data_IF_342128021398
#
_entry.id   IF_342128021398
#
_cell.length_a   1.000
_cell.length_b   1.000
_cell.length_c   1.000
_cell.angle_alpha   90.00
_cell.angle_beta   90.00
_cell.angle_gamma   90.00
#
_symmetry.space_group_name_H-M   'P 1'
#
loop_
_entity.id
_entity.type
_entity.pdbx_description
1 polymer ?
#
# COMPACT_ATOMS: atom_id res chain seq x y z
N UNK A 1 13.64 0.24 -4.07
CA UNK A 1 12.37 0.48 -3.72
C UNK A 1 11.57 0.11 -4.46
N UNK A 2 9.96 -0.75 -4.26
CA UNK A 2 9.62 -0.96 -4.95
C UNK A 2 8.26 -0.75 -4.27
N UNK A 3 6.99 -0.49 -5.03
CA UNK A 3 5.46 -0.51 -4.72
C UNK A 3 5.20 -2.27 -5.03
N UNK A 4 4.39 -2.29 -4.09
CA UNK A 4 3.47 -4.00 -4.32
C UNK A 4 2.14 -3.51 -4.03
N UNK A 5 1.36 -3.99 -5.13
CA UNK A 5 -0.24 -4.38 -4.33
C UNK A 5 -0.78 -5.37 -3.74
N UNK A 6 -0.79 -5.65 -2.37
CA UNK A 6 -1.48 -6.72 -1.72
C UNK A 6 -2.92 -6.62 -1.45
N UNK A 7 -3.71 -7.57 -1.35
CA UNK A 7 -5.08 -8.09 -1.47
C UNK A 7 -5.15 -9.21 -1.15
N UNK A 8 -5.85 -9.02 0.41
CA UNK A 8 -5.98 -10.56 1.19
C UNK A 8 -7.57 -10.06 1.71
N UNK A 9 -8.11 -11.75 1.71
CA UNK A 9 -9.26 -11.78 1.96
C UNK A 9 -10.13 -11.75 3.26
N UNK A 10 -11.22 -11.19 3.49
CA UNK A 10 -11.87 -11.09 4.76
C UNK A 10 -12.19 -11.31 5.77
N UNK A 11 -10.85 -12.29 6.01
CA UNK A 11 -10.83 -13.60 7.36
C UNK A 11 -10.38 -12.43 8.78
N UNK A 12 -9.50 -11.55 8.06
CA UNK A 12 -8.98 -10.86 9.43
C UNK A 12 -10.08 -9.37 9.31
N UNK A 13 -9.89 -8.87 10.20
CA UNK A 13 -10.20 -7.44 10.60
C UNK A 13 -9.31 -6.59 9.79
N UNK A 14 -9.59 -5.03 9.26
CA UNK A 14 -8.89 -3.96 8.67
C UNK A 14 -8.12 -3.77 10.20
N UNK A 15 -7.70 -3.63 11.41
CA UNK A 15 -6.69 -3.27 12.43
C UNK A 15 -5.77 -4.42 12.55
N UNK A 16 -6.17 -5.64 12.21
CA UNK A 16 -5.51 -6.80 12.13
C UNK A 16 -4.58 -6.49 11.40
N UNK A 17 -5.16 -6.57 9.85
CA UNK A 17 -3.81 -6.60 8.79
C UNK A 17 -3.24 -5.00 9.23
N UNK A 18 -3.35 -4.02 9.05
CA UNK A 18 -2.89 -2.97 9.66
C UNK A 18 -1.56 -2.74 10.69
N UNK A 19 -2.09 -3.81 11.97
CA UNK A 19 -1.08 -4.08 12.89
C UNK A 19 -0.20 -5.00 12.25
N UNK A 20 -0.35 -5.99 11.09
CA UNK A 20 0.43 -7.05 10.84
C UNK A 20 1.38 -6.21 9.92
N UNK A 21 0.40 -4.86 9.45
CA UNK A 21 1.52 -4.28 7.99
C UNK A 21 2.67 -3.38 8.80
N UNK A 22 2.01 -2.56 10.04
CA UNK A 22 3.01 -1.95 10.46
C UNK A 22 4.20 -2.85 11.40
N UNK A 23 3.86 -3.98 12.13
CA UNK A 23 4.94 -4.44 12.99
C UNK A 23 6.21 -5.45 11.82
N UNK A 24 5.79 -5.42 10.48
CA UNK A 24 6.44 -6.14 9.62
C UNK A 24 7.53 -5.52 8.87
N UNK A 25 8.91 -5.75 9.45
CA UNK A 25 10.15 -4.95 9.57
C UNK A 25 10.26 -5.02 8.08
N UNK A 26 10.07 -5.92 7.15
CA UNK A 26 10.66 -5.51 5.82
C UNK A 26 9.71 -4.87 4.70
N UNK A 27 8.20 -4.03 5.52
CA UNK A 27 7.78 -2.71 4.90
C UNK A 27 7.79 -1.84 5.57
N UNK A 28 8.48 -0.92 4.49
CA UNK A 28 9.06 0.40 4.76
C UNK A 28 7.66 1.64 5.13
N UNK A 29 7.13 1.17 3.91
CA UNK A 29 5.65 2.19 4.69
C UNK A 29 4.22 1.27 3.73
N UNK A 30 2.88 1.89 4.06
CA UNK A 30 1.86 0.94 3.33
C UNK A 30 1.08 2.02 3.11
N UNK A 31 -0.35 1.68 2.56
CA UNK A 31 -1.47 2.81 2.56
C UNK A 31 -2.67 1.71 2.18
N UNK A 32 -3.95 2.12 2.62
CA UNK A 32 -4.89 1.07 2.01
C UNK A 32 -6.50 1.93 1.07
N UNK A 33 -5.95 2.74 0.19
CA UNK A 33 -6.71 2.96 -0.54
C UNK A 33 -8.11 2.39 -1.10
N UNK A 34 -8.08 1.25 -1.00
CA UNK A 34 -9.00 0.41 -1.42
C UNK A 34 -9.17 -0.78 -0.14
N UNK A 35 -11.14 -0.75 0.59
CA UNK A 35 -10.94 -1.86 0.99
C UNK A 35 -10.19 -3.49 0.62
N UNK A 36 -9.69 -4.16 1.79
CA UNK A 36 -8.87 -5.27 1.75
C UNK A 36 -7.56 -5.13 0.88
N UNK A 37 -7.29 -3.81 0.87
CA UNK A 37 -6.02 -3.97 -0.23
C UNK A 37 -5.11 -2.80 0.70
N UNK A 38 -3.75 -3.02 0.47
CA UNK A 38 -2.58 -2.47 0.66
C UNK A 38 -1.81 -2.08 -0.34
N UNK A 39 -1.65 -0.93 -0.98
CA UNK A 39 -0.05 -0.46 -1.49
C UNK A 39 0.88 -0.29 -0.69
N UNK A 40 2.03 -1.29 -0.66
CA UNK A 40 2.96 -1.74 -0.06
C UNK A 40 4.29 -1.19 -0.25
N UNK A 41 5.39 -0.78 0.11
CA UNK A 41 7.01 -0.34 0.18
C UNK A 41 7.68 -1.06 0.34
N UNK A 42 8.53 -1.47 -0.20
CA UNK A 42 9.49 -2.64 0.68
C UNK A 42 10.70 -2.52 -0.32
N UNK A 43 12.48 -3.22 -0.17
CA UNK A 43 13.35 -3.23 -0.42
C UNK A 43 13.63 -4.83 -0.83
N UNK A 44 12.72 -5.64 -0.62
CA UNK A 44 12.49 -6.70 -1.03
C UNK A 44 11.75 -7.12 -2.32
N UNK A 45 12.37 -8.91 -2.64
CA UNK A 45 11.64 -9.31 -4.03
C UNK A 45 10.48 -9.11 -3.52
N UNK A 46 9.32 -9.31 -4.83
CA UNK A 46 8.23 -9.89 -4.18
C UNK A 46 8.31 -11.54 -3.86
N UNK A 47 8.86 -11.93 -4.47
CA UNK A 47 9.08 -13.89 -3.46
C UNK A 47 9.44 -13.59 -1.68
N UNK A 48 10.26 -12.67 -1.70
CA UNK A 48 10.89 -12.48 -0.38
C UNK A 48 10.14 -11.85 0.86
N UNK A 49 9.06 -11.10 -0.05
CA UNK A 49 8.78 -10.22 0.74
C UNK A 49 6.92 -11.24 1.11
N UNK A 50 6.49 -12.13 -0.08
CA UNK A 50 5.49 -12.66 0.46
C UNK A 50 5.43 -13.84 1.23
N UNK A 51 7.10 -14.37 1.08
CA UNK A 51 7.88 -15.53 2.01
C UNK A 51 7.17 -14.34 3.57
N UNK A 52 7.73 -13.90 4.00
CA UNK A 52 7.65 -12.50 5.17
C UNK A 52 6.19 -12.81 5.27
N UNK A 53 5.34 -12.77 4.68
CA UNK A 53 3.81 -12.38 4.52
C UNK A 53 3.18 -13.52 5.13
N UNK A 54 3.43 -14.23 4.48
CA UNK A 54 2.70 -15.65 4.16
C UNK A 54 3.39 -16.20 6.04
N UNK A 55 4.47 -15.69 6.51
CA UNK A 55 4.70 -16.28 8.17
C UNK A 55 4.14 -15.64 9.25
N UNK A 56 3.54 -14.63 8.50
CA UNK A 56 2.81 -13.71 9.53
C UNK A 56 1.44 -13.77 9.71
N UNK A 57 0.81 -13.99 8.03
CA UNK A 57 -0.90 -14.27 8.60
C UNK A 57 -0.90 -15.57 8.16
N UNK A 58 -0.17 -16.72 8.28
CA UNK A 58 -0.49 -18.10 8.36
C UNK A 58 -1.24 -18.90 7.03
N UNK A 59 -2.00 -19.80 6.77
CA UNK A 59 -2.90 -20.24 6.18
C UNK A 59 -3.71 -19.28 5.27
N UNK A 60 -4.02 -18.28 5.34
CA UNK A 60 -4.41 -17.02 4.44
C UNK A 60 -4.00 -16.54 3.66
N UNK A 61 -5.46 -16.95 2.61
CA UNK A 61 -5.05 -16.08 1.35
C UNK A 61 -5.01 -14.73 0.99
N UNK A 62 -3.73 -14.72 0.02
CA UNK A 62 -3.20 -12.86 -0.29
C UNK A 62 -2.81 -13.31 -1.56
N UNK A 63 -2.92 -12.35 -2.57
CA UNK A 63 -2.25 -11.73 -3.71
C UNK A 63 -1.27 -10.53 -3.20
N UNK A 64 -0.25 -10.80 -3.87
CA UNK A 64 1.22 -9.66 -3.64
C UNK A 64 1.49 -9.83 -5.21
N UNK A 65 1.64 -8.87 -5.89
CA UNK A 65 2.45 -8.13 -6.78
C UNK A 65 3.20 -7.16 -7.22
N UNK A 66 3.90 -6.95 -7.58
CA UNK A 66 4.84 -6.08 -8.23
C UNK A 66 4.41 -4.61 -8.86
N UNK A 67 3.85 -3.82 -8.29
CA UNK A 67 3.45 -2.95 -9.14
C UNK A 67 4.69 -2.12 -10.31
N UNK A 68 5.09 -1.81 -11.38
CA UNK A 68 5.34 -1.30 -12.53
C UNK A 68 5.18 0.07 -12.72
N UNK A 69 6.12 0.85 -12.63
CA UNK A 69 5.74 2.48 -12.16
C UNK A 69 5.35 3.03 -13.75
N UNK A 70 5.68 2.41 -14.66
CA UNK A 70 5.48 2.59 -16.03
C UNK A 70 3.69 2.17 -16.28
N UNK A 71 3.22 1.10 -15.30
CA UNK A 71 1.85 0.96 -16.30
C UNK A 71 0.85 1.08 -15.13
N UNK A 72 0.31 2.07 -14.98
CA UNK A 72 -0.29 2.99 -14.18
C UNK A 72 -2.13 2.92 -14.93
N UNK A 73 -2.48 1.57 -15.42
CA UNK A 73 -3.86 1.61 -15.99
C UNK A 73 -4.78 1.67 -15.37
N UNK A 74 -5.25 2.65 -14.63
CA UNK A 74 -6.50 2.91 -13.57
C UNK A 74 -6.65 3.92 -13.17
N UNK A 75 -7.93 3.83 -12.16
CA UNK A 75 -8.46 5.35 -12.01
C UNK A 75 -7.91 5.41 -9.80
N UNK A 76 -7.19 5.52 -9.60
CA UNK A 76 -6.42 5.90 -8.51
C UNK A 76 -6.43 6.93 -8.41
N UNK A 77 -6.56 8.18 -7.83
CA UNK A 77 -6.17 9.42 -7.01
C UNK A 77 -4.89 9.70 -7.64
N UNK A 78 -4.11 10.40 -8.39
CA UNK A 78 -3.05 11.08 -8.73
C UNK A 78 -1.89 10.96 -7.19
N UNK A 79 -2.42 10.96 -5.57
CA UNK A 79 -1.56 10.79 -4.83
C UNK A 79 -1.01 9.38 -4.51
N UNK A 80 -2.05 8.59 -4.92
CA UNK A 80 -1.70 7.08 -5.18
C UNK A 80 -0.58 6.48 -5.84
N UNK A 81 -1.37 7.18 -7.42
CA UNK A 81 -0.41 6.42 -8.62
C UNK A 81 1.30 7.47 -8.00
N UNK A 82 0.95 8.53 -7.75
CA UNK A 82 2.72 9.10 -7.21
C UNK A 82 3.31 8.14 -6.28
N UNK A 83 2.16 7.81 -5.34
CA UNK A 83 3.35 6.62 -4.53
C UNK A 83 3.88 5.26 -5.07
N UNK A 84 3.02 4.72 -5.72
CA UNK A 84 3.67 3.79 -6.59
C UNK A 84 4.68 3.77 -7.74
N UNK A 85 4.83 4.97 -8.62
CA UNK A 85 5.96 5.04 -9.60
C UNK A 85 6.70 5.76 -8.89
N UNK A 86 6.62 6.50 -7.81
CA UNK A 86 7.95 7.22 -7.02
C UNK A 86 8.31 6.92 -5.12
N UNK A 87 8.29 5.54 -4.97
CA UNK A 87 8.33 4.89 -3.77
C UNK A 87 9.38 5.24 -2.71
N UNK A 88 10.44 5.44 -3.00
CA UNK A 88 11.41 6.06 -2.72
C UNK A 88 11.49 7.28 -2.16
N UNK A 89 10.97 8.45 -2.76
CA UNK A 89 10.59 9.77 -2.04
C UNK A 89 9.93 10.16 -1.28
N UNK A 90 9.11 8.79 -1.17
CA UNK A 90 7.56 9.11 -0.01
C UNK A 90 8.27 8.51 1.38
N UNK A 91 9.38 7.62 1.30
CA UNK A 91 10.08 7.02 2.67
C UNK A 91 10.67 8.08 3.26
N UNK A 92 11.56 8.70 2.00
CA UNK A 92 12.40 9.31 2.58
C UNK A 92 11.91 11.29 3.14
N UNK A 93 10.96 11.42 3.06
CA UNK A 93 10.15 12.71 3.18
C UNK A 93 8.95 12.56 3.93
N UNK A 94 8.93 11.36 4.70
CA UNK A 94 7.29 11.26 5.36
C UNK A 94 5.85 11.87 4.91
N UNK A 95 5.86 11.83 3.52
CA UNK A 95 5.08 13.01 2.82
C UNK A 95 3.49 12.67 2.18
N UNK A 96 3.42 11.10 3.05
CA UNK A 96 2.08 10.77 3.51
C UNK A 96 0.66 11.49 3.85
N UNK A 97 1.28 11.95 5.16
CA UNK A 97 0.28 13.41 5.54
C UNK A 97 0.22 14.14 4.44
N UNK A 98 0.74 14.85 4.26
CA UNK A 98 1.08 16.09 2.45
C UNK A 98 -0.30 15.30 1.78
N UNK A 99 0.61 14.23 1.00
CA UNK A 99 -0.52 13.76 0.14
C UNK A 99 -2.00 12.99 0.60
N UNK A 100 -2.38 12.92 1.24
CA UNK A 100 -3.37 12.95 1.91
C UNK A 100 -4.28 14.20 2.38
N UNK A 101 -3.77 14.48 3.37
CA UNK A 101 -4.56 15.64 3.43
C UNK A 101 -5.18 16.85 2.39
N UNK A 102 -4.31 16.84 1.21
CA UNK A 102 -5.19 17.99 0.19
C UNK A 102 -6.34 16.94 -0.84
N UNK A 103 -6.20 15.73 -0.31
CA UNK A 103 -7.79 15.24 -0.85
C UNK A 103 -9.38 14.80 -0.34
N UNK A 104 -8.87 15.44 1.73
CA UNK A 104 -10.01 15.73 2.17
C UNK A 104 -10.60 17.10 1.84
N UNK A 105 -10.24 18.22 1.07
CA UNK A 105 -10.26 19.83 0.64
C UNK A 105 -10.51 19.46 -0.27
N UNK A 106 -10.83 18.53 -0.96
CA UNK A 106 -11.03 18.31 -2.63
C UNK A 106 -12.39 17.65 -3.08
N UNK A 107 -12.49 16.30 -1.99
CA UNK A 107 -13.92 15.84 -2.13
C UNK A 107 -15.03 16.23 -1.14
N UNK A 108 -14.60 17.43 -0.32
CA UNK A 108 -15.47 18.26 0.09
C UNK A 108 -16.31 19.27 -0.80
N UNK A 109 -15.00 19.92 -1.78
CA UNK A 109 -15.32 20.71 -2.93
C UNK A 109 -16.34 20.21 -4.21
N UNK A 110 -16.33 18.90 -4.03
CA UNK A 110 -17.18 18.72 -5.41
C UNK A 110 -18.40 18.22 -5.15
N UNK A 111 -19.08 18.16 -4.04
CA UNK A 111 -20.17 18.00 -3.11
C UNK A 111 -21.47 19.12 -2.69
N UNK A 112 -20.85 20.24 -3.48
CA UNK A 112 -21.79 21.60 -3.70
C UNK A 112 -22.41 21.81 -4.95
#
# INVERSE_FOLDING_TARGET
MKAFIFSCNNVFSNEYISFILNDTKAIEAWVSPITNTAIIISKLSESDLSAVLHGRLGETWFILVEASPSNTTGWLPSNFWEYINNPHSIVQNNYLSELFSNQQSKGLLNNQ
#
